data_IF_992754547617
#
_entry.id   IF_992754547617
#
_cell.length_a   1.000
_cell.length_b   1.000
_cell.length_c   1.000
_cell.angle_alpha   90.00
_cell.angle_beta   90.00
_cell.angle_gamma   90.00
#
_symmetry.space_group_name_H-M   'P 1'
#
loop_
_entity.id
_entity.type
_entity.pdbx_description
1 polymer ?
#
# COMPACT_ATOMS: atom_id res chain seq x y z
N UNK A 1 -6.85 25.96 -14.10
CA UNK A 1 -6.74 26.46 -13.83
C UNK A 1 -5.29 26.67 -13.00
N UNK A 2 -3.71 26.75 -13.40
CA UNK A 2 -2.75 26.70 -12.89
C UNK A 2 -2.60 27.45 -11.64
N UNK A 3 -2.68 26.84 -10.64
CA UNK A 3 -2.49 27.28 -9.20
C UNK A 3 -0.77 28.07 -9.25
N UNK A 4 -0.95 28.91 -8.91
CA UNK A 4 0.16 29.80 -8.58
C UNK A 4 1.05 29.52 -7.26
N UNK A 5 2.20 29.62 -7.79
CA UNK A 5 3.36 29.41 -6.84
C UNK A 5 3.05 28.91 -5.28
N UNK A 6 3.03 30.76 -5.01
CA UNK A 6 3.04 30.87 -3.88
C UNK A 6 1.56 30.23 -2.89
N UNK A 7 0.36 29.84 -3.47
CA UNK A 7 -1.00 29.38 -3.10
C UNK A 7 -0.57 27.96 -2.52
N UNK A 8 0.00 27.12 -3.90
CA UNK A 8 0.93 25.86 -3.77
C UNK A 8 1.67 25.26 -2.36
N UNK A 9 2.80 26.67 -2.04
CA UNK A 9 3.65 26.36 -1.39
C UNK A 9 3.32 26.56 0.41
N UNK A 10 1.86 26.96 0.59
CA UNK A 10 0.91 27.19 1.08
C UNK A 10 0.48 25.96 1.91
N UNK A 11 -0.51 25.28 0.85
CA UNK A 11 -0.52 24.45 0.74
C UNK A 11 -0.07 23.32 1.10
N UNK A 12 1.45 22.75 0.84
CA UNK A 12 2.66 22.36 1.01
C UNK A 12 2.76 22.18 2.57
N UNK A 13 3.01 23.66 2.93
CA UNK A 13 3.65 24.23 4.29
C UNK A 13 1.73 23.27 5.20
N UNK A 14 0.60 23.91 5.38
CA UNK A 14 -0.27 23.48 5.88
C UNK A 14 -0.43 21.28 5.71
N UNK A 15 -0.12 20.75 4.98
CA UNK A 15 -0.52 19.22 4.76
C UNK A 15 1.28 19.10 5.67
N UNK A 16 2.49 19.33 5.04
CA UNK A 16 3.04 19.32 6.35
C UNK A 16 3.63 19.28 7.45
N UNK A 17 2.46 20.56 7.92
CA UNK A 17 2.26 20.78 9.51
C UNK A 17 0.82 19.98 10.11
N UNK A 18 0.18 19.29 9.54
CA UNK A 18 -0.94 18.23 9.54
C UNK A 18 -0.12 16.67 9.70
N UNK A 19 0.53 16.54 8.87
CA UNK A 19 1.10 15.61 9.24
C UNK A 19 2.31 15.33 10.38
N UNK A 20 2.99 16.45 10.75
CA UNK A 20 3.86 15.98 12.26
C UNK A 20 2.92 16.71 13.16
N UNK A 21 1.66 16.92 13.19
CA UNK A 21 0.41 16.74 14.39
C UNK A 21 0.12 15.12 14.21
N UNK A 22 -0.23 14.41 13.20
CA UNK A 22 -0.64 13.27 13.38
C UNK A 22 1.05 12.30 13.80
N UNK A 23 1.89 12.66 13.12
CA UNK A 23 2.86 11.84 13.55
C UNK A 23 3.47 11.26 15.42
N UNK A 24 2.58 13.08 16.07
CA UNK A 24 2.62 12.54 17.48
C UNK A 24 1.45 11.85 17.84
N UNK A 25 0.39 11.44 17.16
CA UNK A 25 -0.58 10.51 17.70
C UNK A 25 0.13 9.30 17.79
N UNK A 26 0.81 8.58 17.33
CA UNK A 26 1.50 7.22 17.60
C UNK A 26 0.89 6.49 16.70
N UNK A 27 1.02 5.52 16.36
CA UNK A 27 0.60 4.34 15.95
C UNK A 27 1.44 3.06 16.27
N UNK A 28 0.52 2.19 16.64
CA UNK A 28 0.82 -0.01 16.95
C UNK A 28 0.61 -0.66 15.90
N UNK A 29 2.45 -0.41 15.84
CA UNK A 29 2.50 -1.77 13.91
C UNK A 29 1.64 -2.81 14.52
N UNK A 30 1.20 -3.46 13.20
CA UNK A 30 0.47 -4.86 13.52
C UNK A 30 1.23 -5.61 12.55
N UNK A 31 2.86 -5.12 11.95
CA UNK A 31 3.55 -6.03 11.12
C UNK A 31 3.64 -7.22 11.22
N UNK A 32 4.22 -7.94 12.67
CA UNK A 32 4.49 -9.36 12.76
C UNK A 32 3.43 -10.46 12.92
N UNK A 33 1.98 -9.74 13.67
CA UNK A 33 0.55 -10.12 13.03
C UNK A 33 0.34 -10.50 11.44
N UNK A 34 0.41 -9.55 11.23
CA UNK A 34 0.48 -9.54 9.55
C UNK A 34 1.45 -10.70 8.71
N UNK A 35 2.65 -10.94 8.99
CA UNK A 35 3.70 -11.88 8.47
C UNK A 35 2.97 -13.30 9.38
N UNK A 36 2.73 -13.13 10.62
CA UNK A 36 2.27 -14.58 11.25
C UNK A 36 0.63 -14.77 10.89
N UNK A 37 0.20 -14.14 9.76
CA UNK A 37 -1.12 -14.32 9.11
C UNK A 37 -0.90 -15.28 7.62
N UNK A 38 0.26 -14.40 7.27
CA UNK A 38 1.14 -14.94 5.72
C UNK A 38 1.63 -16.78 5.90
N UNK A 39 2.65 -16.23 7.00
CA UNK A 39 3.19 -17.92 7.13
C UNK A 39 2.37 -18.59 7.49
N UNK A 40 1.07 -18.65 8.25
CA UNK A 40 0.07 -19.80 8.67
C UNK A 40 -0.86 -19.84 7.24
N UNK A 41 -0.90 -19.40 6.53
CA UNK A 41 -2.04 -19.38 5.67
C UNK A 41 -0.87 -20.28 4.20
N UNK A 42 0.55 -20.05 4.52
CA UNK A 42 1.26 -20.88 2.90
C UNK A 42 1.71 -22.18 4.05
N UNK A 43 1.55 -21.98 5.33
CA UNK A 43 1.59 -23.88 6.18
C UNK A 43 0.74 -24.49 6.01
N UNK A 44 -0.88 -24.00 6.10
CA UNK A 44 -1.69 -24.63 6.53
C UNK A 44 -2.49 -25.18 5.15
N UNK A 45 -2.10 -24.02 3.92
CA UNK A 45 -2.72 -24.28 2.39
C UNK A 45 -4.28 -24.18 2.45
N UNK A 46 -5.12 -23.49 2.97
CA UNK A 46 -6.05 -23.69 2.63
C UNK A 46 -6.92 -24.01 1.38
N UNK A 47 -7.96 -24.32 1.16
CA UNK A 47 -8.54 -24.89 -0.38
C UNK A 47 -9.05 -23.13 -0.72
N UNK A 48 -8.84 -22.83 -2.26
CA UNK A 48 -9.53 -22.13 -2.49
C UNK A 48 -10.95 -21.73 -2.36
N UNK A 49 -11.25 -20.61 -1.69
CA UNK A 49 -13.37 -20.56 -1.73
C UNK A 49 -13.72 -21.40 -2.89
N UNK A 50 -15.46 -21.91 -2.16
CA UNK A 50 -15.68 -22.48 -3.80
C UNK A 50 -16.44 -21.42 -4.88
N UNK A 51 -16.47 -20.52 -4.01
CA UNK A 51 -17.25 -19.45 -5.47
C UNK A 51 -16.23 -19.51 -6.28
N UNK A 52 -14.69 -19.11 -6.16
CA UNK A 52 -13.76 -19.18 -7.14
C UNK A 52 -13.48 -19.87 -7.55
N UNK A 53 -13.78 -21.79 -7.26
CA UNK A 53 -13.47 -22.50 -8.04
C UNK A 53 -15.05 -22.24 -9.12
N UNK A 54 -16.15 -22.08 -8.76
CA UNK A 54 -17.58 -22.27 -9.61
C UNK A 54 -17.03 -20.99 -10.49
N UNK A 55 -16.54 -19.38 -10.58
CA UNK A 55 -16.32 -18.82 -11.28
C UNK A 55 -15.85 -18.99 -12.58
N UNK A 56 -14.37 -19.78 -11.72
CA UNK A 56 -13.20 -19.52 -12.61
C UNK A 56 -12.59 -21.07 -13.39
N UNK A 57 -13.25 -22.45 -12.92
CA UNK A 57 -13.76 -23.55 -13.24
C UNK A 57 -12.40 -23.78 -13.51
N UNK A 58 -12.20 -24.33 -15.00
CA UNK A 58 -11.03 -24.78 -15.46
C UNK A 58 -9.62 -24.03 -15.32
N UNK A 59 -10.02 -22.94 -15.32
CA UNK A 59 -8.74 -21.39 -14.85
C UNK A 59 -8.14 -21.18 -13.71
N UNK A 60 -9.19 -21.89 -13.03
CA UNK A 60 -8.59 -21.87 -11.56
C UNK A 60 -6.74 -22.00 -11.30
N UNK A 61 -6.15 -22.88 -12.01
CA UNK A 61 -5.01 -23.63 -12.11
C UNK A 61 -3.74 -22.87 -12.76
N UNK A 62 -4.53 -21.83 -13.46
CA UNK A 62 -3.71 -20.75 -14.38
C UNK A 62 -3.41 -19.31 -12.70
N UNK A 63 -4.09 -19.62 -12.07
CA UNK A 63 -3.49 -18.55 -10.81
C UNK A 63 -3.17 -19.40 -9.31
N UNK A 64 -1.86 -18.48 -8.83
CA UNK A 64 -1.19 -18.96 -7.72
C UNK A 64 -1.92 -18.81 -6.61
N UNK A 65 -3.11 -20.14 -5.74
CA UNK A 65 -3.94 -19.07 -4.92
C UNK A 65 -3.03 -18.46 -3.55
N UNK A 66 -1.79 -19.55 -3.58
CA UNK A 66 -0.41 -19.10 -2.27
C UNK A 66 0.25 -18.61 -2.63
N UNK A 67 0.26 -16.78 -3.35
CA UNK A 67 1.17 -16.41 -3.54
C UNK A 67 0.77 -15.33 -2.61
N UNK A 68 1.86 -15.14 -1.60
CA UNK A 68 2.15 -13.85 -1.38
C UNK A 68 3.19 -12.66 -1.63
N UNK A 69 2.24 -11.56 -2.02
CA UNK A 69 2.70 -10.30 -2.84
C UNK A 69 3.78 -9.55 -1.93
N UNK A 70 5.05 -9.71 -1.72
CA UNK A 70 5.78 -8.70 -1.31
C UNK A 70 5.70 -6.88 -1.73
N UNK A 71 6.15 -5.84 -0.92
CA UNK A 71 6.98 -5.18 -2.37
C UNK A 71 8.21 -5.03 -2.86
N UNK A 72 8.62 -5.29 -4.09
CA UNK A 72 9.79 -5.45 -4.74
C UNK A 72 10.94 -5.14 -4.05
N UNK A 73 11.34 -4.92 -2.93
CA UNK A 73 12.37 -4.01 -2.46
C UNK A 73 12.86 -5.39 -1.78
N UNK A 74 11.56 -6.07 -1.43
CA UNK A 74 11.82 -7.37 -0.34
C UNK A 74 11.39 -8.56 -0.50
N UNK A 75 11.17 -8.66 -1.83
CA UNK A 75 11.12 -9.67 -2.95
C UNK A 75 12.69 -10.59 -3.74
N UNK A 76 12.74 -11.73 -3.16
CA UNK A 76 13.84 -12.13 -4.25
C UNK A 76 13.03 -13.35 -4.66
N UNK A 77 13.46 -13.24 -5.78
CA UNK A 77 12.89 -13.79 -7.20
C UNK A 77 13.37 -15.22 -6.96
N UNK A 78 14.15 -16.06 -6.02
CA UNK A 78 14.95 -16.94 -5.86
C UNK A 78 14.21 -17.94 -5.19
N UNK A 79 13.91 -17.05 -3.95
CA UNK A 79 13.71 -17.57 -2.72
C UNK A 79 12.25 -17.84 -2.71
N UNK A 80 11.30 -19.00 -1.86
CA UNK A 80 10.32 -19.15 -1.53
C UNK A 80 9.32 -17.99 -1.01
N UNK A 81 8.03 -17.93 -0.90
CA UNK A 81 7.55 -16.92 0.07
C UNK A 81 7.96 -17.08 1.57
N UNK A 82 7.84 -18.12 1.93
CA UNK A 82 7.68 -18.33 3.19
C UNK A 82 9.66 -17.80 3.65
N UNK A 83 10.51 -17.81 2.86
CA UNK A 83 11.96 -18.00 3.15
C UNK A 83 11.93 -16.13 2.51
N UNK A 84 10.78 -15.80 1.74
CA UNK A 84 10.93 -13.88 1.40
C UNK A 84 10.26 -13.29 2.92
N UNK A 85 9.56 -14.05 3.61
CA UNK A 85 8.52 -13.54 5.04
C UNK A 85 9.76 -13.55 6.26
N UNK A 86 10.41 -14.80 6.30
CA UNK A 86 10.94 -14.74 6.93
C UNK A 86 12.52 -13.74 7.08
N UNK A 87 13.18 -13.34 6.06
CA UNK A 87 13.71 -12.75 5.58
C UNK A 87 13.34 -10.97 5.89
N UNK A 88 12.15 -10.58 5.81
CA UNK A 88 11.53 -9.39 6.07
C UNK A 88 11.32 -9.06 7.43
N UNK A 89 10.81 -10.38 8.29
CA UNK A 89 11.09 -10.41 9.30
C UNK A 89 12.03 -9.95 10.06
N UNK A 90 13.38 -10.62 9.85
CA UNK A 90 14.79 -10.33 10.23
C UNK A 90 14.95 -8.66 10.06
N UNK A 91 14.66 -8.34 8.63
CA UNK A 91 14.94 -6.87 8.58
C UNK A 91 14.81 -6.07 9.18
N UNK A 92 13.15 -6.17 10.07
CA UNK A 92 12.99 -5.29 10.93
C UNK A 92 12.57 -5.60 12.29
N UNK A 93 13.82 -6.97 12.79
CA UNK A 93 13.71 -6.92 14.09
C UNK A 93 14.38 -5.96 14.92
N UNK A 94 14.90 -5.19 14.09
CA UNK A 94 16.08 -3.62 15.29
C UNK A 94 15.34 -2.79 14.58
N UNK A 95 14.42 -2.60 13.40
CA UNK A 95 14.05 -1.33 12.99
C UNK A 95 12.46 -0.85 12.77
N UNK A 96 11.86 -0.26 13.31
CA UNK A 96 10.42 -0.15 13.23
C UNK A 96 10.42 0.26 12.28
N UNK A 97 8.63 -0.66 11.76
CA UNK A 97 8.40 -0.94 10.64
C UNK A 97 7.11 0.83 9.92
N UNK A 98 7.43 1.17 8.54
CA UNK A 98 6.42 2.04 8.27
C UNK A 98 4.78 1.64 8.03
N UNK A 99 4.09 2.54 8.24
CA UNK A 99 2.52 2.43 7.89
C UNK A 99 2.50 1.82 6.39
N UNK A 100 3.32 2.39 5.32
CA UNK A 100 3.58 2.32 3.99
C UNK A 100 3.63 0.78 3.55
N UNK A 101 4.60 0.10 4.44
CA UNK A 101 4.92 -1.31 4.60
C UNK A 101 3.72 -2.26 4.94
N UNK A 102 2.98 -1.63 6.11
CA UNK A 102 2.16 -2.80 6.64
C UNK A 102 0.33 -2.64 5.69
N UNK A 103 0.69 -1.60 5.45
CA UNK A 103 -0.40 -1.27 4.46
C UNK A 103 -0.47 -1.92 3.23
N UNK A 104 0.71 -1.86 2.17
CA UNK A 104 0.85 -2.75 1.19
C UNK A 104 1.14 -3.93 1.55
N UNK A 105 1.51 -4.94 2.23
CA UNK A 105 1.12 -6.37 2.78
C UNK A 105 0.09 -6.54 3.32
N UNK A 106 -1.41 -5.80 4.27
CA UNK A 106 -2.42 -6.13 3.80
C UNK A 106 -3.32 -5.64 2.35
N UNK A 107 -2.91 -4.46 1.71
CA UNK A 107 -3.91 -3.92 0.59
C UNK A 107 -3.67 -5.39 -0.34
N UNK A 108 -2.11 -5.52 -0.89
CA UNK A 108 -1.64 -6.70 -1.79
C UNK A 108 -2.29 -8.41 -1.56
N UNK A 109 -2.50 -8.84 -0.26
CA UNK A 109 -2.67 -9.87 0.16
C UNK A 109 -4.04 -9.75 0.75
N UNK A 110 -4.98 -9.06 0.59
CA UNK A 110 -6.76 -8.65 1.60
C UNK A 110 -7.04 -10.40 1.52
N UNK A 111 -6.82 -10.58 0.09
CA UNK A 111 -8.03 -11.96 -0.15
C UNK A 111 -8.00 -13.25 0.94
N UNK A 112 -6.47 -13.67 1.47
CA UNK A 112 -5.94 -13.86 3.09
C UNK A 112 -7.34 -13.49 4.16
N UNK A 113 -7.65 -12.27 4.37
CA UNK A 113 -8.34 -12.17 5.42
C UNK A 113 -9.90 -11.74 5.25
N UNK A 114 -10.02 -11.30 3.43
CA UNK A 114 -11.61 -11.56 2.65
C UNK A 114 -12.05 -12.55 2.96
N UNK A 115 -11.30 -13.77 2.48
CA UNK A 115 -11.66 -15.24 2.63
C UNK A 115 -11.89 -15.99 4.08
N UNK A 116 -11.61 -15.18 5.09
CA UNK A 116 -11.31 -15.72 6.03
C UNK A 116 -10.86 -17.15 6.88
N UNK A 117 -9.37 -16.82 5.80
CA UNK A 117 -8.18 -17.59 6.65
C UNK A 117 -6.80 -16.98 6.96
N UNK A 118 -7.11 -15.75 7.76
CA UNK A 118 -6.78 -14.87 9.30
C UNK A 118 -7.76 -14.16 9.23
N UNK A 119 -7.74 -14.28 10.82
CA UNK A 119 -8.28 -12.67 11.59
C UNK A 119 -7.88 -11.42 10.53
N UNK A 120 -9.08 -10.72 10.41
CA UNK A 120 -9.10 -9.09 10.56
C UNK A 120 -8.41 -8.18 10.91
N UNK A 121 -6.85 -7.44 9.94
CA UNK A 121 -6.61 -6.79 10.46
C UNK A 121 -6.59 -5.13 10.37
N UNK A 122 -6.50 -4.35 11.02
CA UNK A 122 -7.19 -2.77 11.08
C UNK A 122 -5.65 -2.00 9.83
N UNK A 123 -5.59 -2.21 8.73
CA UNK A 123 -4.50 -1.54 7.53
C UNK A 123 -4.28 -0.06 8.10
N UNK A 124 -3.28 1.00 7.81
CA UNK A 124 -2.75 1.90 7.98
C UNK A 124 -3.88 2.48 7.18
N UNK A 125 -4.62 3.79 7.67
CA UNK A 125 -5.31 4.89 6.65
C UNK A 125 -4.28 5.97 6.40
N UNK A 126 -4.45 6.28 5.04
CA UNK A 126 -3.30 7.24 4.98
C UNK A 126 -4.22 8.54 4.72
N UNK A 127 -2.96 9.59 5.61
CA UNK A 127 -3.87 10.75 5.45
C UNK A 127 -4.22 11.53 3.55
N UNK A 128 -3.16 11.24 2.66
CA UNK A 128 -3.25 11.59 1.31
C UNK A 128 -3.30 10.75 0.10
N UNK A 129 -3.68 10.46 -0.57
CA UNK A 129 -4.01 9.57 -2.01
C UNK A 129 -4.29 10.53 -3.28
N UNK A 130 -3.46 10.28 -3.90
CA UNK A 130 -3.60 11.40 -5.43
C UNK A 130 -2.93 10.67 -6.68
N UNK A 131 -4.24 10.43 -7.47
CA UNK A 131 -4.13 9.93 -8.80
C UNK A 131 -3.73 10.40 -9.97
N UNK A 132 -3.28 10.15 -10.96
CA UNK A 132 -3.02 11.14 -12.29
C UNK A 132 -4.66 10.84 -13.12
N UNK A 133 -5.03 11.44 -13.38
CA UNK A 133 -6.46 11.51 -14.13
C UNK A 133 -6.26 12.19 -15.93
N UNK A 134 -6.48 12.27 -16.73
CA UNK A 134 -7.20 12.69 -17.57
C UNK A 134 -7.62 13.84 -18.12
N UNK A 135 -7.74 14.63 -18.69
CA UNK A 135 -8.78 16.15 -18.86
C UNK A 135 -10.14 15.87 -18.94
N UNK A 136 -10.66 14.01 -19.07
CA UNK A 136 -11.90 13.73 -18.81
C UNK A 136 -12.23 12.61 -17.98
N UNK A 137 -11.38 12.78 -17.17
CA UNK A 137 -11.53 12.09 -15.82
C UNK A 137 -11.12 10.68 -15.34
N UNK A 138 -10.66 10.12 -16.77
CA UNK A 138 -10.45 8.91 -17.09
C UNK A 138 -8.80 8.55 -16.20
N UNK A 139 -8.44 7.17 -16.37
CA UNK A 139 -6.94 6.79 -16.35
C UNK A 139 -6.34 7.26 -17.26
N UNK A 140 -4.97 7.75 -17.26
CA UNK A 140 -3.89 8.50 -18.34
C UNK A 140 -3.28 7.15 -18.24
N UNK A 141 -2.61 6.76 -19.35
CA UNK A 141 -1.92 5.06 -19.83
C UNK A 141 -0.45 5.46 -18.65
N UNK A 142 -0.45 6.83 -18.45
CA UNK A 142 0.57 6.60 -16.94
C UNK A 142 -0.22 7.13 -15.66
N UNK A 143 -0.42 6.09 -15.62
CA UNK A 143 -1.16 5.93 -14.13
C UNK A 143 0.19 6.61 -12.58
N UNK A 144 -0.18 7.26 -12.71
CA UNK A 144 0.65 7.92 -11.33
C UNK A 144 -0.32 7.62 -10.14
N UNK A 145 0.52 7.03 -9.20
CA UNK A 145 -0.04 7.60 -7.53
C UNK A 145 0.46 7.47 -6.29
N UNK A 146 0.29 8.18 -5.54
CA UNK A 146 0.77 8.37 -4.34
C UNK A 146 -0.10 8.49 -3.40
N UNK A 147 0.34 7.60 -2.30
CA UNK A 147 -0.15 7.06 -1.01
C UNK A 147 0.61 7.93 0.27
N UNK A 148 0.30 8.51 1.37
CA UNK A 148 1.06 8.80 2.18
C UNK A 148 -0.16 8.87 3.44
N UNK A 149 1.29 8.51 4.96
CA UNK A 149 0.80 8.02 6.39
C UNK A 149 1.10 8.79 6.79
N UNK A 150 0.42 8.74 8.08
CA UNK A 150 0.60 9.93 9.12
C UNK A 150 1.89 9.87 9.97
N UNK A 151 2.78 8.77 9.59
CA UNK A 151 3.99 8.57 9.99
C UNK A 151 4.98 8.89 9.31
N UNK A 152 4.60 9.57 7.76
CA UNK A 152 5.28 10.48 6.85
C UNK A 152 6.04 9.07 6.04
N UNK A 153 5.34 8.01 6.18
CA UNK A 153 6.09 6.76 4.94
C UNK A 153 5.14 6.91 3.61
N UNK A 154 5.58 6.37 2.70
CA UNK A 154 4.63 6.80 1.42
C UNK A 154 4.62 5.36 0.82
N UNK A 155 3.96 5.45 -0.38
CA UNK A 155 4.29 4.60 -1.42
C UNK A 155 3.65 5.51 -2.73
N UNK A 156 4.75 4.71 -3.60
CA UNK A 156 4.45 5.89 -4.92
C UNK A 156 4.34 5.11 -6.30
N UNK A 157 3.87 5.10 -7.12
CA UNK A 157 4.11 4.39 -8.63
C UNK A 157 3.82 5.72 -9.59
N UNK A 158 5.33 5.39 -10.32
CA UNK A 158 5.35 5.96 -11.89
C UNK A 158 5.44 7.39 -11.86
N UNK A 159 5.90 7.93 -10.49
CA UNK A 159 6.07 9.66 -10.09
C UNK A 159 6.88 9.90 -10.83
N UNK A 160 8.06 9.57 -11.69
CA UNK A 160 8.72 10.13 -12.98
C UNK A 160 8.71 9.74 -14.03
N UNK A 161 7.69 9.00 -14.14
CA UNK A 161 7.47 8.40 -15.62
C UNK A 161 8.61 7.30 -16.10
N UNK A 162 8.98 6.38 -14.99
CA UNK A 162 9.56 5.38 -14.96
C UNK A 162 9.03 3.79 -15.02
N UNK A 163 7.66 3.75 -14.25
CA UNK A 163 7.12 2.29 -14.31
C UNK A 163 7.96 1.60 -12.96
N UNK A 164 8.29 3.00 -12.20
CA UNK A 164 8.50 2.70 -10.76
C UNK A 164 8.05 2.41 -9.57
N UNK A 165 7.40 1.30 -9.01
CA UNK A 165 7.02 1.71 -7.41
C UNK A 165 8.46 2.19 -6.50
N UNK A 166 8.23 2.72 -5.78
CA UNK A 166 8.85 3.27 -4.83
C UNK A 166 8.08 3.36 -3.41
N UNK A 167 8.41 2.99 -2.40
CA UNK A 167 8.56 2.63 -0.81
C UNK A 167 9.20 3.85 -0.26
N UNK A 168 8.95 4.73 0.44
CA UNK A 168 9.86 5.63 1.44
C UNK A 168 8.87 5.60 2.66
N UNK A 169 10.31 6.62 3.44
CA UNK A 169 9.69 6.68 4.83
C UNK A 169 9.98 8.40 5.28
N UNK A 170 10.12 8.74 4.24
CA UNK A 170 9.74 10.76 4.44
C UNK A 170 9.39 11.09 3.04
N UNK A 171 8.31 11.41 2.98
CA UNK A 171 7.31 12.14 1.56
C UNK A 171 8.09 13.26 1.34
N UNK A 172 8.51 14.24 2.38
CA UNK A 172 8.88 15.48 2.28
C UNK A 172 10.01 15.72 1.12
N UNK A 173 11.27 14.83 0.55
CA UNK A 173 11.84 14.61 -0.64
C UNK A 173 10.97 14.66 -1.51
N UNK A 174 10.03 14.13 -2.17
CA UNK A 174 9.49 13.56 -3.07
C UNK A 174 8.39 14.93 -3.60
N UNK A 175 8.00 15.38 -2.31
CA UNK A 175 7.35 16.45 -2.38
C UNK A 175 8.37 17.96 -2.83
N UNK A 176 9.34 18.31 -2.20
CA UNK A 176 10.40 18.86 -2.75
C UNK A 176 10.39 18.68 -4.25
N UNK A 177 10.67 17.41 -4.74
CA UNK A 177 11.19 17.20 -6.17
C UNK A 177 9.99 17.10 -7.20
N UNK A 178 9.20 16.64 -6.69
CA UNK A 178 7.70 16.33 -7.87
C UNK A 178 6.77 17.15 -7.42
N UNK A 179 6.58 18.58 -6.70
CA UNK A 179 5.53 19.12 -6.19
C UNK A 179 4.42 19.45 -7.61
N UNK A 180 5.16 19.78 -8.49
CA UNK A 180 4.49 20.25 -10.03
C UNK A 180 3.59 19.53 -10.29
N UNK A 181 4.09 17.56 -10.56
CA UNK A 181 3.16 17.02 -10.78
C UNK A 181 1.98 16.29 -9.87
N UNK A 182 2.39 16.67 -8.51
CA UNK A 182 1.32 16.30 -7.72
C UNK A 182 0.38 17.37 -7.61
N UNK A 183 0.51 18.44 -7.96
CA UNK A 183 -0.51 19.31 -7.79
C UNK A 183 -1.48 19.12 -8.77
N UNK A 184 -1.22 18.60 -9.98
CA UNK A 184 -2.03 18.49 -11.21
C UNK A 184 -2.74 16.71 -11.01
N UNK A 185 -2.70 16.10 -9.76
CA UNK A 185 -2.82 14.91 -9.47
C UNK A 185 -4.18 14.98 -9.19
N UNK A 186 -5.43 13.97 -8.55
CA UNK A 186 -6.60 14.54 -8.25
C UNK A 186 -6.99 13.43 -6.85
N UNK A 187 -7.65 14.14 -5.95
CA UNK A 187 -7.35 13.55 -4.34
C UNK A 187 -8.58 12.38 -4.57
N UNK A 188 -7.71 11.11 -4.32
CA UNK A 188 -8.60 10.10 -4.15
C UNK A 188 -9.66 9.91 -2.64
N UNK A 189 -10.56 9.60 -2.24
CA UNK A 189 -11.12 9.34 -1.34
C UNK A 189 -11.60 8.11 -1.18
N UNK A 190 -10.17 7.27 -0.05
CA UNK A 190 -9.42 5.58 -1.02
C UNK A 190 -11.03 4.82 -0.61
N UNK A 191 -11.42 3.40 -0.87
CA UNK A 191 -12.72 2.82 -0.76
C UNK A 191 -12.50 1.48 -0.34
N UNK A 192 -13.21 1.21 0.83
CA UNK A 192 -12.74 -0.23 1.67
C UNK A 192 -12.93 -1.46 0.66
N UNK A 193 -12.26 -1.99 0.47
CA UNK A 193 -12.49 -3.17 -0.60
C UNK A 193 -11.65 -3.02 -1.82
N UNK A 194 -11.15 -2.16 -1.90
CA UNK A 194 -10.55 -1.87 -3.25
C UNK A 194 -9.34 -0.96 -3.19
N UNK A 195 -8.96 0.17 -2.32
CA UNK A 195 -8.08 0.44 -1.86
C UNK A 195 -7.28 0.15 -0.41
N UNK A 196 -7.88 -0.24 0.08
CA UNK A 196 -7.69 -1.34 1.41
C UNK A 196 -8.29 -2.42 1.32
N UNK A 197 -7.79 -3.34 2.11
CA UNK A 197 -8.25 -4.74 1.97
C UNK A 197 -9.65 -4.77 3.20
N UNK A 198 -10.36 -5.57 3.02
CA UNK A 198 -11.49 -5.76 3.78
C UNK A 198 -10.87 -5.10 5.25
N UNK A 199 -10.88 -3.95 6.27
CA UNK A 199 -10.99 -3.49 7.37
C UNK A 199 -12.63 -3.36 7.77
N UNK A 200 -13.13 -4.30 8.61
CA UNK A 200 -14.01 -4.49 9.39
C UNK A 200 -13.53 -3.09 10.45
N UNK A 201 -13.89 -2.05 10.31
CA UNK A 201 -14.21 -1.01 11.61
C UNK A 201 -15.37 -1.17 11.94
N UNK A 202 -15.34 -2.10 13.27
CA UNK A 202 -16.51 -1.46 14.31
C UNK A 202 -16.40 0.01 14.96
#
# INVERSE_FOLDING_TARGET
MVMGKNELEKRMQSFLSTLQEQKALGWESRFHEILDAFEDFLINRPEPPEEWKARLGADVKKYDYYQIVLPADFEDPYEEDLGNIHRLRAEFEAVPVTMAIEHLLISRNYFIFENGHADPIPAPRPLLMLESVDDEGSKIDWDCCITVFSDGSFYAYNIRNDQEEVLGEDIKAILEDQMDVLCEMQLVIPVEGRDYGILRSE
#
